data_IF_017817552352
#
_entry.id   IF_017817552352
#
_cell.length_a   1.000
_cell.length_b   1.000
_cell.length_c   1.000
_cell.angle_alpha   90.00
_cell.angle_beta   90.00
_cell.angle_gamma   90.00
#
_symmetry.space_group_name_H-M   'P 1'
#
loop_
_entity.id
_entity.type
_entity.pdbx_description
1 polymer ?
#
# COMPACT_ATOMS: atom_id res chain seq x y z
N UNK A 1 3.47 30.38 -62.34
CA UNK A 1 5.03 31.86 -61.29
C UNK A 1 4.51 31.22 -60.20
N UNK A 2 5.76 31.02 -59.42
CA UNK A 2 5.15 30.99 -58.20
C UNK A 2 5.30 32.05 -57.84
N UNK A 3 4.06 31.89 -55.97
CA UNK A 3 3.96 32.72 -55.49
C UNK A 3 4.98 33.47 -54.14
N UNK A 4 5.74 32.55 -54.02
CA UNK A 4 6.63 32.18 -52.68
C UNK A 4 8.28 32.57 -53.18
N UNK A 5 8.59 32.83 -52.77
CA UNK A 5 10.30 33.61 -53.02
C UNK A 5 11.12 32.66 -51.87
N UNK A 6 11.86 31.86 -51.98
CA UNK A 6 13.03 31.69 -50.23
C UNK A 6 14.37 31.83 -50.90
N UNK A 7 14.58 32.71 -49.73
CA UNK A 7 15.80 33.47 -49.61
C UNK A 7 17.07 32.84 -48.50
N UNK A 8 17.69 32.37 -49.36
CA UNK A 8 18.84 31.74 -48.14
C UNK A 8 19.92 31.74 -48.78
N UNK A 9 20.82 30.84 -48.24
CA UNK A 9 22.24 31.28 -48.08
C UNK A 9 22.73 29.92 -49.25
N UNK A 10 23.73 29.05 -49.54
CA UNK A 10 23.79 28.26 -50.60
C UNK A 10 24.36 27.31 -49.68
N UNK A 11 25.13 27.40 -48.56
CA UNK A 11 25.74 25.96 -47.97
C UNK A 11 24.15 25.96 -47.42
N UNK A 12 23.15 26.62 -46.80
CA UNK A 12 22.57 25.78 -45.86
C UNK A 12 20.90 25.37 -46.98
N UNK A 13 21.40 24.96 -48.08
CA UNK A 13 20.58 24.61 -49.20
C UNK A 13 19.87 22.82 -48.61
N UNK A 14 20.86 21.96 -48.37
CA UNK A 14 20.29 20.97 -47.53
C UNK A 14 19.14 21.04 -46.81
N UNK A 15 19.44 22.26 -45.73
CA UNK A 15 18.10 22.34 -44.62
C UNK A 15 16.79 23.38 -45.26
N UNK A 16 17.28 24.10 -46.27
CA UNK A 16 16.32 25.16 -46.83
C UNK A 16 15.39 23.88 -48.18
N UNK A 17 16.34 22.80 -48.45
CA UNK A 17 15.77 21.83 -49.07
C UNK A 17 14.58 20.63 -48.67
N UNK A 18 14.99 20.93 -47.31
CA UNK A 18 13.50 19.97 -46.46
C UNK A 18 12.59 21.06 -45.85
N UNK A 19 12.49 22.42 -45.92
CA UNK A 19 11.76 23.23 -45.96
C UNK A 19 10.52 23.32 -47.37
N UNK A 20 11.14 23.76 -48.37
CA UNK A 20 10.55 23.30 -49.46
C UNK A 20 10.03 22.32 -49.75
N UNK A 21 10.54 21.33 -49.64
CA UNK A 21 9.69 19.95 -49.62
C UNK A 21 8.83 19.76 -48.83
N UNK A 22 8.33 20.26 -47.64
CA UNK A 22 7.31 20.38 -46.73
C UNK A 22 6.51 21.61 -46.61
N UNK A 23 7.17 22.47 -47.38
CA UNK A 23 5.85 23.78 -48.05
C UNK A 23 5.32 23.40 -49.13
N UNK A 24 6.01 22.96 -50.16
CA UNK A 24 5.13 22.43 -51.44
C UNK A 24 4.24 20.75 -51.03
N UNK A 25 4.49 19.77 -50.07
CA UNK A 25 3.20 19.57 -49.40
C UNK A 25 2.06 19.81 -48.98
N UNK A 26 2.62 21.03 -48.18
CA UNK A 26 1.39 22.01 -47.76
C UNK A 26 0.92 23.01 -48.82
N UNK A 27 0.86 22.48 -50.02
CA UNK A 27 0.28 23.28 -51.37
C UNK A 27 0.80 24.18 -51.92
N UNK A 28 2.09 25.20 -51.24
CA UNK A 28 2.68 26.33 -51.76
C UNK A 28 3.49 26.28 -52.96
N UNK A 29 3.13 27.24 -53.52
CA UNK A 29 4.23 27.40 -55.11
C UNK A 29 5.22 28.24 -54.81
N UNK A 30 6.65 27.54 -54.50
CA UNK A 30 7.99 28.11 -54.42
C UNK A 30 8.81 28.29 -55.59
N UNK A 31 9.54 29.10 -55.55
CA UNK A 31 10.78 29.37 -56.26
C UNK A 31 11.74 30.09 -54.92
N UNK A 32 12.87 28.98 -55.86
CA UNK A 32 14.07 28.73 -54.93
C UNK A 32 15.25 28.44 -56.25
N UNK A 33 16.46 28.19 -55.59
CA UNK A 33 17.75 28.37 -56.74
C UNK A 33 18.08 27.07 -56.73
N UNK A 34 17.32 25.87 -56.97
CA UNK A 34 18.01 24.82 -57.42
C UNK A 34 17.81 24.26 -58.59
N UNK A 35 18.00 24.83 -59.90
CA UNK A 35 18.64 24.80 -60.98
C UNK A 35 18.51 25.78 -61.75
N UNK A 36 18.96 26.71 -62.28
CA UNK A 36 19.03 27.77 -62.93
C UNK A 36 20.06 27.35 -63.72
N UNK A 37 19.74 27.19 -65.67
CA UNK A 37 20.92 27.05 -66.46
C UNK A 37 22.02 27.69 -66.75
N UNK A 38 23.37 27.39 -66.26
CA UNK A 38 24.70 27.97 -66.39
C UNK A 38 24.32 28.52 -67.65
N UNK A 39 24.26 30.19 -67.95
CA UNK A 39 24.47 30.75 -69.43
C UNK A 39 23.75 32.39 -69.10
N UNK A 40 22.39 32.01 -68.29
CA UNK A 40 21.99 33.59 -68.14
C UNK A 40 22.23 34.32 -67.16
N UNK A 41 21.96 35.37 -67.15
CA UNK A 41 22.43 36.68 -66.10
C UNK A 41 21.28 36.21 -64.73
N UNK A 42 22.39 35.47 -63.63
CA UNK A 42 21.58 34.70 -62.65
C UNK A 42 20.94 35.67 -61.50
N UNK A 43 21.94 37.13 -61.35
CA UNK A 43 21.18 38.30 -61.52
C UNK A 43 20.10 38.81 -61.35
N UNK A 44 19.46 38.96 -62.78
CA UNK A 44 18.33 39.73 -63.07
C UNK A 44 17.33 38.47 -63.44
N UNK A 45 17.75 37.02 -63.24
CA UNK A 45 16.30 36.16 -63.09
C UNK A 45 15.92 36.23 -61.67
N UNK A 46 16.89 35.82 -60.29
CA UNK A 46 16.89 36.36 -58.88
C UNK A 46 15.63 37.53 -59.12
N UNK A 47 16.29 39.22 -59.66
CA UNK A 47 15.87 39.87 -59.24
C UNK A 47 14.09 40.22 -59.79
N UNK A 48 13.79 39.53 -60.85
CA UNK A 48 12.45 39.04 -61.60
C UNK A 48 11.34 38.47 -60.56
N UNK A 49 12.29 37.25 -60.19
CA UNK A 49 11.45 36.14 -59.79
C UNK A 49 10.90 37.24 -57.86
N UNK A 50 12.24 37.73 -56.93
CA UNK A 50 11.69 38.77 -55.99
C UNK A 50 10.93 39.52 -56.08
N UNK A 51 10.93 40.06 -57.50
CA UNK A 51 9.57 41.18 -57.96
C UNK A 51 8.67 41.12 -57.91
N UNK A 52 8.05 39.61 -58.46
CA UNK A 52 6.86 39.01 -59.24
C UNK A 52 6.31 38.62 -57.78
N UNK A 53 7.50 38.04 -56.55
CA UNK A 53 6.69 37.12 -55.79
C UNK A 53 6.00 38.06 -54.26
N UNK A 54 4.70 37.11 -54.03
CA UNK A 54 3.80 37.86 -53.04
C UNK A 54 4.13 37.87 -51.69
N UNK A 55 5.37 36.58 -51.21
CA UNK A 55 5.93 36.36 -50.16
C UNK A 55 7.22 36.11 -50.25
N UNK A 56 8.34 36.66 -49.75
CA UNK A 56 9.69 36.28 -49.47
C UNK A 56 9.68 35.69 -48.07
N UNK A 57 10.20 34.11 -48.13
CA UNK A 57 10.20 33.75 -46.87
C UNK A 57 12.43 33.52 -46.81
N UNK A 58 12.34 34.44 -45.42
CA UNK A 58 14.00 34.86 -45.43
C UNK A 58 14.47 33.22 -44.53
N UNK A 59 15.40 32.50 -44.60
CA UNK A 59 15.97 31.46 -43.90
C UNK A 59 17.56 32.25 -43.36
N UNK A 60 16.75 32.63 -42.12
CA UNK A 60 18.33 32.89 -40.86
C UNK A 60 18.80 32.02 -40.51
N UNK A 61 20.23 31.87 -40.42
CA UNK A 61 21.34 30.68 -40.30
C UNK A 61 22.31 31.51 -39.99
N UNK A 62 23.65 31.48 -38.89
CA UNK A 62 24.65 31.97 -38.68
C UNK A 62 25.23 32.50 -40.14
N UNK A 63 25.05 31.91 -41.23
CA UNK A 63 26.19 31.95 -42.40
C UNK A 63 25.05 33.07 -43.22
N UNK A 64 24.14 33.19 -42.95
CA UNK A 64 23.20 34.03 -43.45
C UNK A 64 22.91 35.66 -42.84
N UNK A 65 23.72 35.49 -41.31
CA UNK A 65 23.68 36.64 -40.63
C UNK A 65 25.13 36.94 -40.50
N UNK A 66 26.37 36.63 -41.55
CA UNK A 66 27.23 36.45 -41.38
C UNK A 66 27.81 37.68 -42.64
N UNK A 67 28.73 38.58 -42.07
CA UNK A 67 29.46 39.46 -43.42
C UNK A 67 29.30 38.79 -44.39
N UNK A 68 29.02 37.69 -45.13
CA UNK A 68 29.42 37.08 -46.63
C UNK A 68 27.86 37.19 -46.65
N UNK A 69 26.71 36.84 -45.78
CA UNK A 69 25.70 37.37 -46.08
C UNK A 69 24.72 38.22 -46.74
N UNK A 70 25.26 39.45 -47.06
CA UNK A 70 24.69 40.76 -47.24
C UNK A 70 23.67 40.60 -48.32
N UNK A 71 23.70 39.80 -49.33
CA UNK A 71 22.67 39.39 -50.61
C UNK A 71 21.36 38.82 -49.68
N UNK A 72 21.60 38.04 -48.98
CA UNK A 72 20.19 37.38 -48.23
C UNK A 72 19.37 38.51 -47.45
N UNK A 73 20.57 39.57 -46.98
CA UNK A 73 19.86 40.50 -46.14
C UNK A 73 19.46 42.08 -46.90
N UNK A 74 20.05 42.11 -48.24
CA UNK A 74 19.47 42.74 -49.29
C UNK A 74 17.68 42.56 -49.71
N UNK A 75 17.85 41.28 -50.13
CA UNK A 75 16.82 40.84 -50.85
C UNK A 75 15.85 40.77 -49.05
N UNK A 76 16.13 40.49 -48.22
CA UNK A 76 15.55 40.53 -47.20
C UNK A 76 14.58 42.29 -46.70
N UNK A 77 15.75 43.08 -47.11
CA UNK A 77 15.15 44.39 -46.90
C UNK A 77 14.59 44.72 -47.83
N UNK A 78 14.74 44.55 -49.11
CA UNK A 78 13.66 44.97 -50.36
C UNK A 78 11.82 44.16 -49.89
N UNK A 79 12.10 43.02 -49.58
CA UNK A 79 10.75 42.09 -49.19
C UNK A 79 10.02 42.61 -47.68
N UNK A 80 11.09 43.05 -46.95
CA UNK A 80 10.34 43.75 -45.27
C UNK A 80 9.93 45.28 -45.66
N UNK A 81 10.41 46.18 -46.91
CA UNK A 81 9.69 47.43 -47.71
C UNK A 81 8.78 46.82 -48.12
N UNK A 82 8.43 46.25 -48.81
CA UNK A 82 6.92 45.54 -49.27
C UNK A 82 6.10 44.87 -48.81
N UNK A 83 6.64 44.53 -46.99
CA UNK A 83 5.60 43.92 -46.31
C UNK A 83 5.33 42.47 -46.35
N UNK A 84 6.14 42.18 -47.26
CA UNK A 84 6.01 40.72 -48.08
C UNK A 84 6.81 39.94 -46.80
N UNK A 85 7.61 39.79 -46.49
CA UNK A 85 8.53 39.59 -45.67
C UNK A 85 8.00 38.27 -44.55
N UNK A 86 8.19 36.65 -44.58
CA UNK A 86 8.53 36.37 -43.44
C UNK A 86 9.70 35.31 -43.14
N UNK A 87 10.00 36.17 -42.04
CA UNK A 87 11.81 35.28 -41.78
C UNK A 87 11.17 34.39 -40.60
N UNK A 88 12.14 33.27 -40.87
CA UNK A 88 12.61 32.02 -40.01
C UNK A 88 13.44 32.10 -40.04
N UNK A 89 13.87 30.96 -38.54
CA UNK A 89 15.46 30.50 -37.90
C UNK A 89 15.44 29.23 -38.30
N UNK A 90 16.35 28.47 -38.81
CA UNK A 90 17.13 27.48 -39.70
C UNK A 90 18.12 26.80 -38.29
N UNK A 91 18.45 27.53 -37.23
CA UNK A 91 19.69 27.32 -36.26
C UNK A 91 19.39 27.91 -34.91
N UNK A 92 19.69 27.49 -33.96
CA UNK A 92 19.57 27.63 -32.22
C UNK A 92 20.41 28.54 -32.37
N UNK A 93 20.07 29.84 -31.90
CA UNK A 93 21.24 30.95 -31.40
C UNK A 93 21.28 31.76 -32.59
N UNK A 94 20.67 31.75 -33.49
CA UNK A 94 20.81 33.06 -34.51
C UNK A 94 19.41 34.11 -34.10
N UNK A 95 20.01 35.13 -34.31
CA UNK A 95 19.24 36.40 -34.08
C UNK A 95 18.94 37.12 -35.53
N UNK A 96 18.23 37.53 -36.04
CA UNK A 96 17.59 38.42 -37.37
C UNK A 96 18.35 39.80 -37.39
N UNK A 97 19.47 40.07 -38.27
CA UNK A 97 20.69 41.29 -38.30
C UNK A 97 19.38 42.31 -37.78
N UNK A 98 20.17 43.05 -37.48
CA UNK A 98 19.45 44.66 -37.54
C UNK A 98 18.84 45.24 -38.49
N UNK A 99 17.80 45.75 -37.78
CA UNK A 99 16.91 46.61 -38.99
C UNK A 99 15.81 45.15 -39.28
N UNK A 100 16.09 44.29 -39.46
CA UNK A 100 15.12 42.46 -39.23
C UNK A 100 14.26 42.55 -37.69
N UNK A 101 14.83 42.91 -36.58
CA UNK A 101 14.14 42.15 -35.18
C UNK A 101 12.86 42.70 -34.97
N UNK A 102 11.69 43.61 -35.55
CA UNK A 102 10.96 44.42 -36.14
C UNK A 102 9.92 43.34 -36.53
N UNK A 103 10.22 42.45 -37.19
CA UNK A 103 9.34 41.63 -37.53
C UNK A 103 9.82 39.98 -37.08
N UNK A 104 9.14 39.41 -36.09
CA UNK A 104 8.54 38.42 -35.30
C UNK A 104 9.07 37.42 -36.48
N UNK A 105 10.30 36.51 -36.08
CA UNK A 105 11.03 35.19 -37.30
C UNK A 105 10.33 33.89 -36.35
N UNK A 106 9.71 33.17 -37.44
CA UNK A 106 9.49 31.71 -37.03
C UNK A 106 10.68 30.89 -36.95
N UNK A 107 10.65 30.42 -35.46
CA UNK A 107 11.87 29.63 -34.90
C UNK A 107 11.68 28.06 -35.71
N UNK A 108 12.23 27.52 -36.18
CA UNK A 108 12.23 26.40 -37.10
C UNK A 108 13.90 25.75 -36.65
N UNK A 109 14.45 26.37 -35.55
CA UNK A 109 15.63 25.62 -35.58
C UNK A 109 15.88 24.02 -34.91
N UNK A 110 14.51 23.70 -34.70
CA UNK A 110 14.26 22.44 -33.81
C UNK A 110 13.42 21.71 -34.64
N UNK A 111 12.94 22.54 -36.12
CA UNK A 111 12.22 21.32 -36.76
C UNK A 111 12.78 20.04 -37.03
N UNK A 112 12.03 19.43 -37.60
CA UNK A 112 13.36 18.26 -38.42
C UNK A 112 12.66 17.46 -39.45
N UNK A 113 11.50 18.29 -41.14
CA UNK A 113 10.67 18.01 -41.54
C UNK A 113 9.13 17.79 -41.26
N UNK A 114 8.25 17.69 -39.65
CA UNK A 114 7.59 17.39 -39.80
C UNK A 114 6.42 18.30 -39.87
N UNK A 115 5.28 17.99 -41.14
CA UNK A 115 4.18 18.80 -41.18
C UNK A 115 3.17 19.52 -39.71
N UNK A 116 3.02 18.52 -39.11
CA UNK A 116 2.30 18.71 -37.37
C UNK A 116 2.92 19.54 -36.87
N UNK A 117 4.44 20.13 -36.96
CA UNK A 117 4.94 20.96 -36.41
C UNK A 117 4.28 22.00 -36.14
N UNK A 118 3.48 22.31 -34.70
CA UNK A 118 3.14 23.94 -34.49
C UNK A 118 3.84 25.08 -35.37
N UNK A 119 5.30 24.91 -34.94
CA UNK A 119 5.94 26.21 -35.59
C UNK A 119 5.96 25.73 -37.41
N UNK A 120 6.12 24.92 -37.47
CA UNK A 120 6.07 24.89 -38.97
C UNK A 120 4.82 25.20 -39.57
N UNK A 121 3.31 24.99 -38.83
CA UNK A 121 1.80 25.40 -39.19
C UNK A 121 2.14 26.72 -39.25
N UNK A 122 2.80 27.24 -38.06
CA UNK A 122 2.73 29.23 -38.25
C UNK A 122 3.50 29.65 -39.82
N UNK A 123 4.68 28.63 -39.58
CA UNK A 123 4.97 29.33 -41.28
C UNK A 123 4.15 29.37 -42.29
N UNK A 124 3.41 28.36 -42.16
CA UNK A 124 2.39 27.52 -42.85
C UNK A 124 1.53 28.77 -43.44
N UNK A 125 0.97 28.80 -42.31
CA UNK A 125 0.18 30.18 -41.93
C UNK A 125 0.25 31.63 -42.26
N UNK A 126 1.49 32.09 -42.17
CA UNK A 126 2.23 33.28 -42.32
C UNK A 126 2.15 33.38 -43.93
N UNK A 127 3.56 32.43 -44.23
CA UNK A 127 3.02 32.42 -45.62
C UNK A 127 1.80 32.90 -46.69
N UNK A 128 0.85 31.73 -46.42
CA UNK A 128 -0.83 31.75 -47.08
C UNK A 128 -0.85 33.52 -46.69
N UNK A 129 -1.01 33.94 -45.66
CA UNK A 129 -1.81 34.99 -45.59
C UNK A 129 -0.72 36.27 -46.03
N UNK A 130 0.42 35.98 -46.28
CA UNK A 130 1.08 37.02 -46.93
C UNK A 130 0.67 37.06 -48.22
N UNK A 131 0.89 35.95 -49.12
CA UNK A 131 0.32 35.46 -50.30
C UNK A 131 -0.91 35.96 -50.63
N UNK A 132 -2.03 35.78 -50.17
CA UNK A 132 -3.70 36.23 -49.56
C UNK A 132 -3.73 37.63 -49.82
N UNK A 133 -2.76 38.20 -49.25
CA UNK A 133 -2.79 40.01 -48.98
C UNK A 133 -3.36 40.37 -47.52
N UNK A 134 -3.75 39.16 -47.14
CA UNK A 134 -4.37 39.38 -45.40
C UNK A 134 -3.38 39.61 -44.38
N UNK A 135 -3.48 39.54 -43.44
CA UNK A 135 -3.04 40.33 -41.79
C UNK A 135 -2.43 38.58 -41.61
N UNK A 136 -1.41 38.53 -40.80
CA UNK A 136 -0.40 37.51 -40.08
C UNK A 136 -1.24 36.91 -39.25
N UNK A 137 -1.53 35.78 -39.15
CA UNK A 137 -2.14 35.39 -37.59
C UNK A 137 -1.28 35.08 -36.59
N UNK A 138 -1.90 35.20 -35.53
CA UNK A 138 -1.16 35.01 -34.42
C UNK A 138 -0.08 33.56 -34.17
N UNK A 139 1.03 33.95 -33.75
CA UNK A 139 2.13 32.10 -33.86
C UNK A 139 1.44 31.46 -32.61
N UNK A 140 0.90 30.41 -32.82
CA UNK A 140 0.33 29.48 -31.89
C UNK A 140 1.51 28.25 -31.72
N UNK A 141 3.29 27.92 -32.12
CA UNK A 141 3.80 27.41 -32.05
C UNK A 141 4.35 27.17 -30.72
N UNK A 142 4.74 28.09 -29.61
CA UNK A 142 5.25 28.46 -28.51
C UNK A 142 4.33 27.69 -27.49
N UNK A 143 2.79 27.80 -27.36
CA UNK A 143 1.89 27.50 -26.85
C UNK A 143 1.80 25.96 -26.64
N UNK A 144 1.30 25.59 -28.25
CA UNK A 144 1.29 24.12 -28.26
C UNK A 144 2.17 23.23 -28.08
N UNK A 145 3.55 23.25 -28.37
CA UNK A 145 4.94 23.07 -27.51
C UNK A 145 4.23 22.91 -26.22
N UNK A 146 4.68 23.86 -25.60
CA UNK A 146 4.47 24.03 -23.97
C UNK A 146 3.24 22.94 -23.19
N UNK A 147 1.88 23.07 -24.34
CA UNK A 147 0.73 22.01 -23.64
C UNK A 147 1.35 20.80 -23.85
N UNK A 148 2.11 20.22 -25.44
CA UNK A 148 2.28 19.14 -25.64
C UNK A 148 3.30 18.83 -24.86
N UNK A 149 4.15 19.39 -23.91
CA UNK A 149 5.28 19.02 -23.11
C UNK A 149 4.23 18.46 -21.62
N UNK A 150 3.66 19.28 -21.26
CA UNK A 150 2.54 19.43 -19.81
C UNK A 150 1.78 18.02 -20.07
N UNK A 151 1.04 17.51 -21.19
CA UNK A 151 0.16 16.70 -21.67
C UNK A 151 1.04 15.06 -21.43
N UNK A 152 2.79 14.85 -22.11
CA UNK A 152 3.38 14.05 -21.79
C UNK A 152 3.77 13.77 -20.38
N UNK A 153 4.42 14.91 -19.63
CA UNK A 153 4.77 15.06 -18.09
C UNK A 153 3.63 14.14 -17.60
N UNK A 154 2.03 14.84 -17.29
CA UNK A 154 1.05 14.20 -16.84
C UNK A 154 0.74 12.40 -17.28
N UNK A 155 0.70 12.15 -17.92
CA UNK A 155 0.22 10.78 -18.62
C UNK A 155 1.28 9.88 -18.04
N UNK A 156 2.81 10.01 -17.54
CA UNK A 156 3.78 9.49 -16.68
C UNK A 156 3.75 9.15 -15.35
N UNK A 157 3.53 10.22 -15.39
CA UNK A 157 2.77 10.45 -13.26
C UNK A 157 1.30 9.63 -13.26
N UNK A 158 0.34 9.76 -14.05
CA UNK A 158 -0.78 8.95 -13.31
C UNK A 158 -0.59 7.62 -13.71
N UNK A 159 0.53 7.40 -14.68
CA UNK A 159 0.72 5.81 -15.08
C UNK A 159 1.34 5.73 -13.78
N UNK A 160 2.13 5.78 -13.37
CA UNK A 160 3.24 5.29 -12.22
C UNK A 160 2.07 5.29 -11.07
N UNK A 161 1.72 6.75 -10.69
CA UNK A 161 0.04 6.72 -9.14
C UNK A 161 -0.58 5.49 -9.42
N UNK A 162 -1.02 4.98 -10.62
CA UNK A 162 -2.24 4.38 -10.81
C UNK A 162 -1.60 2.99 -10.34
N UNK A 163 -0.34 2.67 -10.98
CA UNK A 163 0.44 1.50 -10.87
C UNK A 163 0.70 1.13 -9.09
N UNK A 164 0.86 2.57 -8.57
CA UNK A 164 1.67 2.29 -6.86
C UNK A 164 -0.19 2.14 -6.28
N UNK A 165 -0.77 2.80 -6.78
CA UNK A 165 -1.97 2.68 -6.12
C UNK A 165 -3.05 1.35 -6.28
N UNK A 166 -2.88 0.88 -7.45
CA UNK A 166 -3.53 -0.24 -8.06
C UNK A 166 -2.64 -1.68 -6.86
N UNK A 167 -1.67 -1.51 -7.35
CA UNK A 167 -0.43 -2.53 -6.55
C UNK A 167 -0.81 -2.35 -4.85
N UNK A 168 -1.06 -1.27 -4.44
CA UNK A 168 -1.67 -1.44 -2.80
C UNK A 168 -2.81 -1.59 -2.91
N UNK A 169 -3.50 -1.66 -3.40
CA UNK A 169 -5.09 -2.16 -3.65
C UNK A 169 -5.63 -3.66 -3.89
N UNK A 170 -4.48 -4.38 -4.54
CA UNK A 170 -4.49 -5.55 -4.88
C UNK A 170 -3.96 -6.41 -3.87
N UNK A 171 -3.08 -5.74 -2.79
CA UNK A 171 -2.74 -6.69 -1.19
C UNK A 171 -3.43 -6.13 -0.59
N UNK A 172 -4.76 -5.74 -0.63
CA UNK A 172 -5.86 -5.06 0.75
C UNK A 172 -7.17 -5.88 -0.02
N UNK A 173 -7.16 -6.16 -1.05
CA UNK A 173 -8.51 -6.93 -1.80
C UNK A 173 -8.41 -9.20 -1.18
N UNK A 174 -6.91 -9.08 -1.22
CA UNK A 174 -7.21 -10.49 -0.41
C UNK A 174 -7.60 -10.69 0.94
N UNK A 175 -7.34 -9.76 1.85
CA UNK A 175 -8.01 -9.65 3.23
C UNK A 175 -9.59 -10.02 2.76
N UNK A 176 -10.36 -9.18 2.15
CA UNK A 176 -11.62 -9.17 2.16
C UNK A 176 -12.09 -10.44 1.79
N UNK A 177 -11.50 -11.36 0.27
CA UNK A 177 -12.30 -12.58 -0.14
C UNK A 177 -12.27 -13.40 1.33
N UNK A 178 -11.71 -13.19 1.93
CA UNK A 178 -11.77 -14.46 3.21
C UNK A 178 -12.50 -14.15 4.66
N UNK A 179 -13.47 -12.81 4.23
CA UNK A 179 -13.86 -12.22 5.26
C UNK A 179 -15.62 -12.40 4.69
N UNK A 180 -16.14 -13.16 3.71
CA UNK A 180 -17.32 -12.92 2.87
C UNK A 180 -18.26 -14.14 3.70
N UNK A 181 -19.38 -13.69 4.03
CA UNK A 181 -20.13 -14.33 5.16
C UNK A 181 -20.56 -15.73 4.47
N UNK A 182 -20.70 -15.44 3.09
CA UNK A 182 -21.35 -16.64 2.02
C UNK A 182 -19.98 -17.81 2.31
N UNK A 183 -20.66 -19.04 2.83
CA UNK A 183 -19.94 -20.05 2.69
C UNK A 183 -18.98 -20.30 3.59
N UNK A 184 -18.68 -19.93 4.20
CA UNK A 184 -18.05 -19.94 5.79
C UNK A 184 -18.46 -21.63 6.40
N UNK A 185 -17.53 -22.42 7.02
CA UNK A 185 -16.53 -22.36 7.18
C UNK A 185 -15.03 -22.32 6.13
N UNK A 186 -15.97 -23.91 5.15
CA UNK A 186 -15.13 -23.70 3.98
C UNK A 186 -14.55 -22.97 3.13
N UNK A 187 -14.76 -21.56 2.96
CA UNK A 187 -13.43 -20.30 2.66
C UNK A 187 -12.51 -20.22 3.40
N UNK A 188 -12.80 -20.20 4.68
CA UNK A 188 -12.10 -19.74 5.33
C UNK A 188 -10.90 -20.83 5.88
N UNK A 189 -10.95 -22.10 5.68
CA UNK A 189 -10.23 -23.79 5.59
C UNK A 189 -9.81 -23.47 4.40
N UNK A 190 -9.90 -23.47 3.11
CA UNK A 190 -9.34 -23.16 2.18
C UNK A 190 -8.12 -21.62 1.84
N UNK A 191 -8.75 -20.48 2.63
CA UNK A 191 -7.53 -19.32 2.88
C UNK A 191 -6.99 -19.43 3.79
N UNK A 192 -7.15 -20.74 4.87
CA UNK A 192 -5.94 -20.92 5.99
C UNK A 192 -4.54 -22.03 4.91
N UNK A 193 -5.28 -23.10 4.45
CA UNK A 193 -4.40 -23.87 3.86
C UNK A 193 -3.03 -23.16 2.31
N UNK A 194 -4.16 -22.28 2.19
CA UNK A 194 -3.20 -21.34 1.08
C UNK A 194 -2.16 -20.31 1.75
N UNK A 195 -2.70 -20.18 3.59
CA UNK A 195 -1.60 -18.90 4.08
C UNK A 195 -1.82 -17.53 3.64
N UNK A 196 -3.54 -17.27 3.30
CA UNK A 196 -4.19 -16.11 2.81
C UNK A 196 -4.84 -15.39 3.89
N UNK A 197 -5.11 -14.24 4.26
CA UNK A 197 -5.92 -13.48 5.18
C UNK A 197 -5.50 -13.96 6.46
N UNK A 198 -4.50 -14.62 6.45
CA UNK A 198 -3.96 -14.41 8.61
C UNK A 198 -5.36 -15.20 8.96
N UNK A 199 -6.17 -16.43 8.36
CA UNK A 199 -7.13 -17.27 8.49
C UNK A 199 -6.12 -18.81 9.33
N UNK A 200 -7.26 -19.35 10.05
CA UNK A 200 -6.73 -20.43 10.75
C UNK A 200 -7.10 -21.73 10.04
N UNK A 201 -6.00 -22.90 9.75
CA UNK A 201 -6.37 -23.94 8.72
C UNK A 201 -7.58 -24.75 9.18
N UNK A 202 -8.07 -25.36 9.05
CA UNK A 202 -9.30 -26.68 9.56
C UNK A 202 -9.11 -27.24 10.70
N UNK A 203 -7.91 -27.45 10.97
CA UNK A 203 -7.26 -28.35 11.73
C UNK A 203 -7.08 -27.59 13.19
N UNK A 204 -6.30 -26.33 13.38
CA UNK A 204 -6.56 -25.21 14.00
C UNK A 204 -8.21 -24.93 14.58
N UNK A 205 -8.84 -24.77 13.89
CA UNK A 205 -10.25 -24.23 14.09
C UNK A 205 -11.02 -25.33 14.85
N UNK A 206 -10.79 -26.44 14.65
CA UNK A 206 -11.55 -27.55 15.09
C UNK A 206 -11.10 -28.19 16.44
N UNK A 207 -9.75 -27.82 16.40
CA UNK A 207 -8.77 -28.06 17.60
C UNK A 207 -9.34 -26.95 19.03
N UNK A 208 -9.45 -25.46 18.20
CA UNK A 208 -9.79 -24.69 19.20
C UNK A 208 -10.99 -25.11 19.65
N UNK A 209 -12.26 -24.95 18.62
CA UNK A 209 -13.92 -25.43 19.17
C UNK A 209 -14.03 -26.53 19.93
N UNK A 210 -12.76 -27.63 20.25
CA UNK A 210 -12.98 -28.36 21.56
C UNK A 210 -12.11 -28.00 22.66
N UNK A 211 -12.02 -27.26 22.97
CA UNK A 211 -11.10 -26.36 23.67
C UNK A 211 -12.24 -26.60 24.99
N UNK A 212 -12.51 -27.26 26.11
CA UNK A 212 -13.13 -27.32 27.22
C UNK A 212 -12.65 -25.49 28.42
N UNK A 213 -14.04 -24.97 28.06
CA UNK A 213 -14.35 -24.11 28.34
C UNK A 213 -13.42 -23.59 29.47
N UNK A 214 -12.41 -22.30 30.19
CA UNK A 214 -11.87 -22.61 31.60
C UNK A 214 -10.50 -23.21 31.71
N UNK A 215 -10.34 -24.53 30.71
CA UNK A 215 -9.35 -25.47 30.76
C UNK A 215 -7.68 -24.41 30.55
N UNK A 216 -7.09 -23.92 31.21
CA UNK A 216 -6.01 -23.60 31.19
C UNK A 216 -4.64 -24.65 30.45
N UNK A 217 -4.71 -25.79 30.91
CA UNK A 217 -3.58 -26.73 30.32
C UNK A 217 -4.29 -27.13 28.66
N UNK A 218 -5.71 -27.43 28.71
CA UNK A 218 -5.78 -27.24 27.00
C UNK A 218 -5.25 -26.27 26.44
N UNK A 219 -5.89 -24.80 26.91
CA UNK A 219 -4.99 -23.77 25.86
C UNK A 219 -3.82 -23.48 26.36
N UNK A 220 -2.79 -24.21 27.13
CA UNK A 220 -1.33 -24.12 27.03
C UNK A 220 -1.29 -25.34 25.83
N UNK A 221 -1.76 -26.35 25.55
CA UNK A 221 -1.69 -27.58 24.79
C UNK A 221 -1.96 -26.66 23.64
N UNK A 222 -2.61 -25.95 23.03
CA UNK A 222 -3.09 -25.90 21.76
C UNK A 222 -1.75 -24.50 21.16
N UNK A 223 -1.70 -24.04 22.58
CA UNK A 223 -0.45 -23.17 21.72
C UNK A 223 0.79 -23.63 21.00
N UNK A 224 0.98 -24.37 21.94
CA UNK A 224 2.14 -24.99 21.93
C UNK A 224 2.06 -26.08 21.03
N UNK A 225 0.96 -26.89 20.42
CA UNK A 225 1.02 -27.44 19.33
C UNK A 225 1.31 -26.50 17.83
N UNK A 226 0.94 -25.24 18.25
CA UNK A 226 0.28 -24.43 16.74
C UNK A 226 0.76 -23.60 17.28
N UNK A 227 2.03 -23.38 16.89
CA UNK A 227 3.03 -22.21 17.14
C UNK A 227 2.52 -20.69 16.36
N UNK A 228 2.15 -21.18 14.97
CA UNK A 228 2.09 -20.49 13.97
C UNK A 228 0.65 -19.56 13.66
N UNK A 229 -0.45 -20.85 14.81
CA UNK A 229 -2.09 -20.58 14.25
C UNK A 229 -2.23 -18.76 14.22
N UNK A 230 -3.06 -18.30 13.58
CA UNK A 230 -3.71 -17.19 14.19
C UNK A 230 -5.08 -16.74 14.96
N UNK A 231 -4.93 -17.82 15.73
CA UNK A 231 -6.41 -17.71 16.69
C UNK A 231 -5.18 -17.84 18.11
N UNK A 232 -3.43 -17.69 17.62
CA UNK A 232 -2.56 -17.37 19.09
C UNK A 232 -2.64 -16.34 19.94
N UNK A 233 -3.13 -15.02 19.44
CA UNK A 233 -3.71 -13.94 20.41
C UNK A 233 -5.25 -14.04 21.12
N UNK A 234 -5.83 -14.66 20.33
CA UNK A 234 -7.22 -14.89 21.62
C UNK A 234 -6.23 -15.88 22.40
N UNK A 235 -5.66 -16.88 22.68
CA UNK A 235 -5.29 -18.31 23.50
C UNK A 235 -4.55 -17.19 24.34
N UNK A 236 -3.52 -16.74 23.93
CA UNK A 236 -2.61 -15.46 24.82
C UNK A 236 -3.51 -14.88 26.04
N UNK A 237 -4.66 -14.06 25.36
CA UNK A 237 -5.41 -13.23 25.69
C UNK A 237 -6.35 -14.17 26.91
N UNK A 238 -6.86 -15.40 26.71
CA UNK A 238 -7.50 -15.86 27.62
C UNK A 238 -6.94 -16.75 28.88
N UNK A 239 -5.06 -17.02 28.27
CA UNK A 239 -4.30 -17.64 29.33
C UNK A 239 -3.59 -16.08 30.50
N UNK A 240 -3.41 -15.32 29.87
CA UNK A 240 -3.52 -14.19 30.73
C UNK A 240 -4.79 -13.98 31.39
N UNK A 241 -5.29 -13.92 31.33
CA UNK A 241 -6.83 -13.81 31.61
C UNK A 241 -7.24 -14.99 32.92
N UNK A 242 -6.15 -15.50 33.69
CA UNK A 242 -5.99 -16.52 34.22
C UNK A 242 -6.48 -16.65 35.78
N UNK A 243 -7.23 -16.57 36.45
CA UNK A 243 -8.09 -16.54 37.65
C UNK A 243 -7.98 -17.69 38.70
N UNK A 244 -7.37 -17.55 39.83
CA UNK A 244 -7.19 -18.71 40.93
C UNK A 244 -8.25 -18.71 41.50
N UNK A 245 -9.40 -19.85 40.99
CA UNK A 245 -10.88 -20.05 42.17
C UNK A 245 -9.91 -20.75 43.41
N UNK A 246 -10.93 -20.54 44.93
CA UNK A 246 -10.39 -21.07 45.68
C UNK A 246 -12.14 -21.91 46.39
N UNK A 247 -11.33 -23.65 45.90
CA UNK A 247 -13.06 -23.85 46.26
C UNK A 247 -12.64 -24.45 47.67
N UNK A 248 -13.56 -24.71 48.86
CA UNK A 248 -12.95 -25.56 50.28
C UNK A 248 -14.10 -26.65 49.91
N UNK A 249 -12.90 -27.89 49.91
CA UNK A 249 -13.63 -28.81 50.26
C UNK A 249 -13.50 -29.38 51.55
N UNK A 250 -14.26 -30.09 51.87
CA UNK A 250 -14.87 -30.88 52.96
C UNK A 250 -14.33 -32.56 52.85
N UNK A 251 -13.28 -32.92 53.39
CA UNK A 251 -12.66 -34.23 53.02
C UNK A 251 -12.58 -35.12 53.88
N UNK A 252 -13.31 -36.44 54.10
CA UNK A 252 -13.59 -37.39 54.94
C UNK A 252 -12.49 -37.54 55.86
N UNK A 253 -12.21 -37.99 56.83
CA UNK A 253 -11.00 -38.36 57.80
C UNK A 253 -11.39 -39.25 58.61
N UNK A 254 -10.32 -39.87 59.56
CA UNK A 254 -10.11 -40.45 60.57
C UNK A 254 -9.02 -39.88 61.91
N UNK A 255 -9.55 -39.95 63.09
CA UNK A 255 -8.45 -39.30 63.99
C UNK A 255 -8.54 -40.27 64.93
N UNK A 256 -7.55 -40.87 65.30
CA UNK A 256 -7.27 -41.71 66.83
C UNK A 256 -6.78 -41.56 68.02
N UNK A 257 -7.46 -41.16 69.06
CA UNK A 257 -6.99 -40.97 70.38
C UNK A 257 -6.95 -41.70 71.45
N UNK A 258 -5.51 -41.82 72.14
CA UNK A 258 -5.40 -42.43 73.15
C UNK A 258 -6.74 -42.48 74.04
N UNK A 259 -7.98 -43.86 74.75
CA UNK A 259 -8.79 -43.71 75.51
C UNK A 259 -8.57 -44.82 76.48
N UNK A 260 -8.48 -44.08 78.31
CA UNK A 260 -8.74 -44.94 78.91
C UNK A 260 -10.13 -44.62 79.91
N UNK A 261 -10.82 -46.01 80.11
CA UNK A 261 -12.34 -45.74 80.60
C UNK A 261 -12.28 -47.05 81.79
N UNK A 262 -12.29 -46.54 83.16
CA UNK A 262 -12.69 -47.48 83.91
C UNK A 262 -14.37 -47.65 84.58
N UNK A 263 -15.08 -48.71 85.16
CA UNK A 263 -16.33 -48.54 85.86
C UNK A 263 -16.30 -49.49 86.47
N UNK A 264 -17.31 -49.86 87.04
CA UNK A 264 -17.58 -50.98 88.54
C UNK A 264 -18.20 -52.10 87.75
N UNK A 265 -17.95 -51.93 86.10
CA UNK A 265 -18.78 -52.90 85.36
C UNK A 265 -18.33 -53.23 84.32
N UNK A 266 -18.36 -54.01 83.37
CA UNK A 266 -18.20 -53.51 81.51
C UNK A 266 -19.15 -52.73 81.17
N UNK A 267 -20.91 -52.99 81.25
CA UNK A 267 -21.16 -51.93 80.60
C UNK A 267 -21.33 -50.61 81.30
N UNK A 268 -20.64 -50.41 82.69
CA UNK A 268 -20.58 -48.96 82.89
C UNK A 268 -19.44 -48.45 82.07
N UNK A 269 -18.11 -49.36 82.23
CA UNK A 269 -16.80 -48.52 81.26
C UNK A 269 -16.92 -48.66 79.77
N UNK A 270 -17.79 -49.30 79.49
CA UNK A 270 -18.13 -48.65 78.06
C UNK A 270 -19.06 -47.76 77.71
N UNK A 271 -19.97 -47.37 78.61
CA UNK A 271 -20.62 -46.12 78.52
C UNK A 271 -19.66 -44.81 78.74
N UNK A 272 -18.97 -45.28 79.75
CA UNK A 272 -17.97 -44.20 80.20
C UNK A 272 -16.85 -43.76 79.08
N UNK A 273 -16.59 -44.99 78.66
CA UNK A 273 -15.58 -45.30 76.91
C UNK A 273 -15.92 -44.14 76.17
N UNK A 274 -17.37 -44.83 75.84
CA UNK A 274 -17.99 -43.91 74.53
C UNK A 274 -18.00 -42.59 75.18
N UNK A 275 -19.20 -42.06 76.37
CA UNK A 275 -18.87 -40.31 76.71
C UNK A 275 -17.47 -40.06 76.58
N UNK A 276 -16.26 -40.43 76.98
CA UNK A 276 -14.81 -40.10 76.78
C UNK A 276 -14.36 -39.72 75.99
N UNK A 277 -14.58 -41.01 74.36
CA UNK A 277 -14.59 -40.85 73.38
C UNK A 277 -15.09 -39.64 72.68
N UNK A 278 -16.43 -39.35 73.22
CA UNK A 278 -17.30 -38.63 72.13
C UNK A 278 -16.28 -36.89 72.78
N UNK A 279 -16.68 -36.78 74.43
CA UNK A 279 -15.35 -35.49 74.83
C UNK A 279 -13.81 -35.32 74.14
N UNK A 280 -13.24 -36.45 74.29
CA UNK A 280 -12.06 -35.92 73.18
C UNK A 280 -12.13 -35.87 71.69
N UNK A 281 -13.00 -36.32 70.95
CA UNK A 281 -13.32 -35.84 69.36
C UNK A 281 -13.96 -35.18 69.82
N UNK A 282 -14.74 -34.17 70.20
CA UNK A 282 -15.30 -32.91 70.35
C UNK A 282 -14.26 -31.61 70.39
N UNK A 283 -12.93 -32.37 71.29
CA UNK A 283 -11.92 -31.27 70.85
C UNK A 283 -11.49 -30.63 69.37
N UNK A 284 -11.89 -31.73 68.37
CA UNK A 284 -10.95 -30.69 66.95
C UNK A 284 -12.64 -30.18 66.30
N UNK A 285 -13.73 -30.11 66.83
CA UNK A 285 -14.71 -29.42 66.84
C UNK A 285 -14.51 -27.91 67.33
N UNK A 286 -13.40 -27.62 67.94
CA UNK A 286 -12.75 -26.86 68.30
C UNK A 286 -12.39 -25.23 67.59
N UNK A 287 -12.58 -25.43 66.49
CA UNK A 287 -11.71 -25.06 65.08
C UNK A 287 -12.16 -24.60 64.05
N UNK A 288 -12.38 -23.96 63.23
CA UNK A 288 -12.96 -24.42 62.04
C UNK A 288 -12.62 -25.02 60.79
N UNK A 289 -11.37 -25.97 61.12
CA UNK A 289 -10.63 -26.40 60.26
C UNK A 289 -11.17 -28.26 59.98
N UNK A 290 -12.12 -28.62 61.16
CA UNK A 290 -12.56 -29.83 61.12
C UNK A 290 -13.96 -30.28 61.74
N UNK A 291 -14.43 -30.71 60.56
CA UNK A 291 -16.07 -31.34 61.20
C UNK A 291 -16.66 -32.68 61.68
N UNK A 292 -16.48 -32.74 63.30
CA UNK A 292 -17.04 -34.31 64.17
C UNK A 292 -18.23 -34.53 63.00
N UNK A 293 -18.08 -35.56 62.42
CA UNK A 293 -19.82 -36.30 61.85
C UNK A 293 -19.77 -38.14 63.12
N UNK A 294 -18.79 -38.45 63.86
CA UNK A 294 -18.94 -39.22 64.64
C UNK A 294 -17.96 -39.51 65.76
N UNK A 295 -18.20 -40.06 67.16
CA UNK A 295 -17.01 -40.50 67.92
C UNK A 295 -17.60 -42.23 68.22
N UNK A 296 -16.47 -43.12 68.25
CA UNK A 296 -16.68 -44.16 68.83
C UNK A 296 -15.53 -44.48 69.48
N UNK A 297 -15.64 -45.21 70.61
CA UNK A 297 -14.74 -46.11 71.61
C UNK A 297 -14.29 -47.80 71.10
N UNK A 298 -13.32 -47.63 70.76
CA UNK A 298 -12.89 -49.26 70.13
C UNK A 298 -11.33 -49.58 71.11
N UNK A 299 -11.52 -50.72 71.52
CA UNK A 299 -10.64 -51.12 72.37
C UNK A 299 -10.61 -52.47 73.21
N UNK A 300 -9.98 -52.81 73.99
CA UNK A 300 -9.79 -54.72 74.84
C UNK A 300 -10.77 -53.94 76.53
N UNK A 301 -11.59 -54.89 76.72
CA UNK A 301 -11.88 -54.84 78.07
C UNK A 301 -10.99 -55.15 78.97
N UNK A 302 -11.15 -55.55 80.15
CA UNK A 302 -10.05 -55.76 81.32
C UNK A 302 -10.81 -56.07 82.67
N UNK A 303 -11.38 -56.77 82.92
CA UNK A 303 -11.92 -56.83 84.43
C UNK A 303 -11.32 -57.85 85.45
N UNK A 304 -10.84 -57.18 86.53
CA UNK A 304 -10.37 -58.37 87.97
C UNK A 304 -10.81 -57.22 88.77
N UNK A 305 -11.47 -57.81 89.64
CA UNK A 305 -11.86 -57.66 91.18
C UNK A 305 -13.10 -56.62 90.97
N UNK A 306 -14.32 -56.81 90.52
CA UNK A 306 -14.97 -56.31 90.59
C UNK A 306 -15.20 -54.80 89.85
N UNK A 307 -13.79 -54.71 89.20
CA UNK A 307 -13.70 -53.21 88.31
C UNK A 307 -13.45 -54.08 86.80
N UNK A 308 -13.81 -52.69 85.81
CA UNK A 308 -13.20 -53.00 84.67
C UNK A 308 -12.51 -51.59 84.02
N UNK A 309 -12.15 -52.26 82.94
CA UNK A 309 -11.44 -51.18 82.22
C UNK A 309 -11.25 -51.34 80.69
N UNK A 310 -11.79 -50.25 80.33
CA UNK A 310 -11.63 -50.19 78.45
C UNK A 310 -10.23 -49.46 78.11
N UNK A 311 -9.27 -49.98 77.74
CA UNK A 311 -7.88 -49.61 76.96
C UNK A 311 -7.98 -49.91 75.42
N UNK A 312 -7.65 -48.44 74.67
CA UNK A 312 -7.90 -48.58 73.43
C UNK A 312 -7.96 -46.88 72.75
N UNK A 313 -8.40 -46.87 71.43
CA UNK A 313 -9.06 -45.35 71.08
C UNK A 313 -9.92 -44.94 70.98
N UNK A 314 -10.05 -43.73 71.03
CA UNK A 314 -11.36 -42.85 70.45
C UNK A 314 -11.33 -43.09 68.74
N UNK A 315 -12.09 -43.33 68.35
CA UNK A 315 -11.92 -43.61 66.62
C UNK A 315 -12.60 -41.76 66.40
N UNK A 316 -12.29 -40.99 66.25
CA UNK A 316 -12.74 -39.56 65.52
C UNK A 316 -13.26 -39.55 64.35
N UNK A 317 -14.31 -39.75 63.37
CA UNK A 317 -14.64 -39.54 61.94
C UNK A 317 -14.74 -38.38 61.94
N UNK A 318 -14.09 -37.93 60.84
CA UNK A 318 -14.99 -36.48 60.69
C UNK A 318 -14.32 -35.83 58.98
N UNK A 319 -14.92 -34.48 59.17
CA UNK A 319 -14.33 -33.86 57.90
C UNK A 319 -13.13 -32.95 57.82
N UNK A 320 -11.85 -32.77 57.07
CA UNK A 320 -11.14 -31.70 56.89
C UNK A 320 -11.44 -30.77 56.17
N UNK A 321 -11.29 -29.55 56.40
CA UNK A 321 -11.75 -28.30 55.35
C UNK A 321 -10.32 -28.22 54.79
N UNK A 322 -10.39 -28.81 53.55
CA UNK A 322 -9.02 -28.08 52.59
C UNK A 322 -9.56 -27.23 51.59
N UNK A 323 -9.23 -26.13 51.38
CA UNK A 323 -8.86 -25.24 50.39
C UNK A 323 -7.99 -25.62 49.14
N UNK A 324 -8.65 -25.47 47.91
CA UNK A 324 -8.22 -26.35 46.62
C UNK A 324 -8.16 -25.34 45.88
N UNK A 325 -6.80 -25.06 45.81
CA UNK A 325 -7.32 -23.84 44.53
C UNK A 325 -7.03 -24.38 42.83
N UNK A 326 -8.05 -24.14 42.30
CA UNK A 326 -8.03 -24.41 40.80
C UNK A 326 -8.00 -23.03 39.74
N UNK A 327 -6.90 -23.11 38.71
CA UNK A 327 -6.59 -22.22 38.17
C UNK A 327 -7.76 -22.51 36.65
N UNK A 328 -8.45 -21.37 36.55
CA UNK A 328 -9.51 -21.25 35.18
C UNK A 328 -8.85 -19.93 34.57
N UNK A 329 -9.26 -20.07 33.23
CA UNK A 329 -8.61 -19.82 32.21
C UNK A 329 -9.69 -19.51 31.21
N UNK A 330 -9.88 -17.84 30.62
CA UNK A 330 -10.69 -17.65 30.00
C UNK A 330 -11.98 -16.94 30.54
N UNK A 331 -11.90 -15.30 30.64
CA UNK A 331 -12.83 -14.59 30.98
C UNK A 331 -14.12 -14.61 29.87
N UNK A 332 -15.21 -15.22 30.51
CA UNK A 332 -16.30 -14.06 30.10
C UNK A 332 -16.89 -12.71 30.56
N UNK A 333 -15.75 -11.91 30.09
CA UNK A 333 -16.82 -10.83 29.60
C UNK A 333 -17.79 -10.80 28.66
N UNK A 334 -19.16 -11.17 29.54
CA UNK A 334 -20.62 -10.87 28.94
C UNK A 334 -20.80 -9.51 28.08
#
# INVERSE_FOLDING_TARGET
>A
MSDVFISYKREDEPRVGRLVQALEKAGLKLWWDRGLPGGESWRANIQGSLDAAKCVVVAWTHQSTSPAGDFVRDEAGQAKARGILVPVLLERGVRPPLGFGEVQAIDLSHWRGSQSDPFFQDAVAAIRAKVEGRAVPPARGPMRRLLRRLTIGSVASAGMAGLVGFGMNLLQVQDQVCTIDVGQPYLSDVCGAVNLGNRPTQAERVAFERLPPGDCAALEGYRDHFEASPLREIVDSRLNARVTLQEERWIAGERRLALYAGGSSETEARTRAQARAAQLCQGFAATTQFRVTAADSEGAFACEGGACGLTGEAVCRLEERQVVASDVCGGNAQ
#
